data_IF_352716697082
#
_entry.id   IF_352716697082
#
_cell.length_a   1.000
_cell.length_b   1.000
_cell.length_c   1.000
_cell.angle_alpha   90.00
_cell.angle_beta   90.00
_cell.angle_gamma   90.00
#
_symmetry.space_group_name_H-M   'P 1'
#
loop_
_entity.id
_entity.type
_entity.pdbx_description
1 polymer ?
#
# COMPACT_ATOMS: atom_id res chain seq x y z
N UNK A 1 -0.78 12.19 51.67
CA UNK A 1 -1.05 13.27 50.63
C UNK A 1 -1.20 13.36 49.08
N UNK A 2 -2.23 12.46 48.54
CA UNK A 2 -1.94 12.14 47.56
C UNK A 2 -3.02 12.32 46.46
N UNK A 3 -4.31 12.68 46.84
CA UNK A 3 -5.52 12.97 46.35
C UNK A 3 -5.75 14.39 45.64
N UNK A 4 -5.50 15.45 46.60
CA UNK A 4 -6.01 16.52 46.17
C UNK A 4 -4.98 17.50 44.83
N UNK A 5 -4.28 16.78 44.37
CA UNK A 5 -3.73 16.94 42.81
C UNK A 5 -4.32 16.06 41.54
N UNK A 6 -5.04 15.55 41.84
CA UNK A 6 -6.00 15.02 40.27
C UNK A 6 -7.17 15.58 40.21
N UNK A 7 -8.12 16.09 41.13
CA UNK A 7 -8.95 17.08 41.08
C UNK A 7 -8.41 18.58 40.70
N UNK A 8 -7.47 18.97 40.65
CA UNK A 8 -6.86 20.51 40.13
C UNK A 8 -6.68 20.33 38.08
N UNK A 9 -6.45 19.46 37.73
CA UNK A 9 -6.20 18.99 36.37
C UNK A 9 -7.47 18.16 35.43
N UNK A 10 -8.83 18.20 35.75
CA UNK A 10 -9.72 18.09 35.38
C UNK A 10 -11.08 19.07 35.71
N UNK A 11 -10.32 19.80 36.41
CA UNK A 11 -11.16 21.00 36.69
C UNK A 11 -10.65 22.62 35.70
N UNK A 12 -9.66 22.25 34.88
CA UNK A 12 -9.05 23.13 33.92
C UNK A 12 -9.30 22.87 32.32
N UNK A 13 -9.65 21.98 32.01
CA UNK A 13 -10.44 21.17 30.58
C UNK A 13 -11.60 22.12 30.61
N UNK A 14 -12.56 21.67 31.78
CA UNK A 14 -13.86 21.85 31.70
C UNK A 14 -14.15 23.23 31.07
N UNK A 15 -12.98 24.39 31.22
CA UNK A 15 -13.51 25.96 31.59
C UNK A 15 -12.89 26.92 29.83
N UNK A 16 -12.28 25.34 29.55
CA UNK A 16 -11.85 25.84 27.74
C UNK A 16 -13.55 26.03 26.71
N UNK A 17 -13.80 24.98 26.70
CA UNK A 17 -15.28 24.35 25.99
C UNK A 17 -16.29 25.08 26.07
N UNK A 18 -16.48 25.66 27.43
CA UNK A 18 -17.99 26.65 27.78
C UNK A 18 -17.82 28.05 27.18
N UNK A 19 -16.56 28.27 26.84
CA UNK A 19 -16.55 29.87 26.00
C UNK A 19 -17.34 30.20 24.60
N UNK A 20 -17.61 28.65 24.06
CA UNK A 20 -17.96 28.32 22.23
C UNK A 20 -18.94 27.96 22.12
N UNK A 21 -20.11 28.14 22.73
CA UNK A 21 -21.44 27.73 23.16
C UNK A 21 -22.27 28.99 23.23
N UNK A 22 -22.17 30.38 23.03
CA UNK A 22 -22.77 31.54 23.34
C UNK A 22 -23.16 32.78 21.92
N UNK A 23 -23.74 32.76 20.76
CA UNK A 23 -24.18 33.51 20.39
C UNK A 23 -24.98 32.84 19.29
N UNK A 24 -26.15 33.16 18.81
CA UNK A 24 -27.61 33.77 19.28
C UNK A 24 -28.52 33.44 18.59
N UNK A 25 -30.01 33.35 19.86
CA UNK A 25 -31.02 33.48 19.23
C UNK A 25 -31.35 34.23 17.85
N UNK A 26 -32.75 33.96 17.48
CA UNK A 26 -33.94 34.71 16.63
C UNK A 26 -34.64 34.44 15.25
N UNK A 27 -36.02 34.03 15.39
CA UNK A 27 -37.13 34.38 14.79
C UNK A 27 -37.30 33.81 13.15
N UNK A 28 -38.70 33.12 13.05
CA UNK A 28 -39.76 33.69 12.53
C UNK A 28 -39.47 33.88 10.96
N UNK A 29 -40.27 32.67 9.46
CA UNK A 29 -40.94 33.61 8.86
C UNK A 29 -41.13 33.59 7.87
N UNK A 30 -41.72 32.95 6.48
CA UNK A 30 -42.41 33.82 5.80
C UNK A 30 -41.77 32.81 4.50
N UNK A 31 -43.13 32.30 3.64
CA UNK A 31 -43.41 32.16 2.01
C UNK A 31 -43.04 31.73 0.64
N UNK A 32 -43.55 31.08 0.25
CA UNK A 32 -43.89 30.74 -1.23
C UNK A 32 -42.38 30.43 -2.05
N UNK A 33 -42.19 29.40 -2.72
CA UNK A 33 -42.38 29.73 -4.50
C UNK A 33 -41.43 28.73 -5.28
N UNK A 34 -42.10 27.70 -5.64
CA UNK A 34 -41.65 27.67 -7.29
C UNK A 34 -40.59 26.43 -7.52
N UNK A 35 -41.05 25.57 -8.30
CA UNK A 35 -40.72 25.01 -9.39
C UNK A 35 -39.95 23.40 -9.39
N UNK A 36 -40.82 22.94 -10.25
CA UNK A 36 -39.40 21.11 -11.06
C UNK A 36 -40.17 20.28 -11.02
N UNK A 37 -41.48 19.86 -12.02
CA UNK A 37 -41.39 18.81 -12.99
C UNK A 37 -41.16 17.34 -12.40
N UNK A 38 -41.91 16.33 -12.64
CA UNK A 38 -42.15 14.77 -12.44
C UNK A 38 -41.17 14.29 -13.87
N UNK A 39 -40.31 13.01 -12.84
CA UNK A 39 -40.39 12.03 -13.89
C UNK A 39 -41.02 11.77 -14.83
N UNK A 40 -40.68 11.24 -16.25
CA UNK A 40 -40.55 10.24 -16.79
C UNK A 40 -40.09 10.24 -17.81
N UNK A 41 -39.04 9.43 -18.70
CA UNK A 41 -39.40 8.39 -20.08
C UNK A 41 -38.23 7.27 -19.48
N UNK A 42 -38.89 6.04 -19.77
CA UNK A 42 -37.86 4.97 -20.36
C UNK A 42 -38.19 4.54 -21.70
N UNK A 43 -37.18 4.26 -22.54
CA UNK A 43 -37.72 4.00 -23.44
C UNK A 43 -36.46 3.12 -24.17
N UNK A 44 -36.36 1.47 -24.00
CA UNK A 44 -35.47 0.35 -24.07
C UNK A 44 -36.40 0.38 -25.70
N UNK A 45 -35.57 0.27 -26.77
CA UNK A 45 -35.83 -0.47 -27.86
C UNK A 45 -34.27 -1.10 -29.06
N UNK A 46 -34.45 -2.28 -28.82
CA UNK A 46 -33.36 -2.92 -29.42
C UNK A 46 -34.52 -3.36 -30.68
N UNK A 47 -33.80 -3.82 -32.07
CA UNK A 47 -34.48 -4.49 -33.21
C UNK A 47 -33.29 -3.56 -34.21
N UNK A 48 -32.43 -4.68 -34.86
CA UNK A 48 -32.84 -5.49 -35.93
C UNK A 48 -32.18 -5.57 -37.17
N UNK A 49 -31.28 -6.49 -37.49
CA UNK A 49 -31.01 -6.53 -38.52
C UNK A 49 -29.87 -7.30 -39.20
N UNK A 50 -29.61 -8.29 -39.82
CA UNK A 50 -28.96 -9.60 -40.54
C UNK A 50 -28.73 -9.21 -41.64
N UNK A 51 -27.84 -9.74 -42.67
CA UNK A 51 -27.56 -10.02 -44.20
C UNK A 51 -25.81 -9.58 -44.79
N UNK A 52 -25.19 -10.65 -44.24
CA UNK A 52 -24.63 -11.31 -45.90
C UNK A 52 -23.73 -10.62 -46.83
N UNK A 53 -22.84 -11.19 -47.41
CA UNK A 53 -22.29 -12.47 -47.93
C UNK A 53 -20.98 -12.26 -48.38
N UNK A 54 -19.84 -13.01 -48.63
CA UNK A 54 -19.26 -13.39 -49.87
C UNK A 54 -17.92 -12.81 -50.63
N UNK A 55 -16.97 -13.19 -50.06
CA UNK A 55 -16.12 -14.23 -51.22
C UNK A 55 -15.16 -13.33 -51.74
N UNK A 56 -14.09 -13.31 -52.55
CA UNK A 56 -13.10 -14.98 -52.80
C UNK A 56 -11.68 -14.76 -52.79
N UNK A 57 -10.59 -15.59 -52.72
CA UNK A 57 -9.24 -15.83 -53.62
C UNK A 57 -8.74 -14.87 -53.89
N UNK A 58 -7.07 -15.24 -53.83
CA UNK A 58 -6.28 -16.69 -54.41
C UNK A 58 -4.40 -16.21 -54.17
N UNK A 59 -4.25 -17.56 -54.05
CA UNK A 59 -2.89 -17.83 -53.81
C UNK A 59 -1.52 -17.34 -54.90
N UNK A 60 -0.95 -17.35 -54.55
CA UNK A 60 0.82 -17.60 -55.19
C UNK A 60 2.11 -17.90 -54.05
N UNK A 61 3.12 -18.74 -53.94
CA UNK A 61 3.93 -19.97 -53.80
C UNK A 61 5.25 -19.80 -54.15
N UNK A 62 5.92 -21.05 -53.76
CA UNK A 62 7.10 -21.15 -54.02
C UNK A 62 8.46 -19.90 -53.71
N UNK A 63 9.90 -20.55 -53.27
CA UNK A 63 10.41 -21.99 -53.49
C UNK A 63 12.09 -21.16 -52.54
N UNK A 64 12.55 -22.48 -52.20
CA UNK A 64 14.02 -22.47 -51.84
C UNK A 64 14.48 -23.41 -52.65
N UNK A 65 15.75 -22.86 -52.93
CA UNK A 65 16.88 -23.86 -52.89
C UNK A 65 18.71 -23.89 -52.27
N UNK A 66 18.81 -24.64 -51.62
CA UNK A 66 20.50 -24.82 -50.96
C UNK A 66 21.38 -25.39 -51.45
N UNK A 67 22.31 -25.04 -50.92
CA UNK A 67 24.11 -25.87 -51.02
C UNK A 67 24.76 -25.16 -50.00
N UNK A 68 26.18 -25.74 -49.41
CA UNK A 68 26.38 -27.21 -49.23
C UNK A 68 27.56 -27.08 -48.36
N UNK A 69 27.91 -27.68 -47.47
CA UNK A 69 29.00 -28.20 -46.61
C UNK A 69 30.45 -27.33 -46.65
N UNK A 70 31.00 -27.56 -45.30
CA UNK A 70 32.55 -28.51 -45.03
C UNK A 70 32.76 -28.58 -43.66
N UNK A 71 32.90 -29.60 -43.57
CA UNK A 71 33.54 -29.87 -41.78
C UNK A 71 35.03 -29.88 -41.44
N UNK A 72 35.20 -28.96 -40.24
CA UNK A 72 36.30 -29.34 -39.72
C UNK A 72 36.81 -29.82 -38.19
N UNK A 73 36.76 -30.97 -38.11
CA UNK A 73 37.26 -31.45 -36.87
C UNK A 73 38.39 -30.74 -36.35
N UNK A 74 38.99 -30.59 -35.06
CA UNK A 74 40.10 -30.88 -34.62
C UNK A 74 39.59 -30.98 -32.89
N UNK A 75 40.63 -32.36 -32.37
CA UNK A 75 40.60 -32.87 -31.20
C UNK A 75 41.34 -32.03 -29.92
N UNK A 76 40.46 -32.34 -29.02
CA UNK A 76 40.75 -31.89 -27.55
C UNK A 76 41.94 -32.32 -27.00
N UNK A 77 42.46 -31.91 -25.78
CA UNK A 77 43.18 -32.44 -24.61
C UNK A 77 43.61 -31.47 -24.00
N UNK A 78 43.84 -31.43 -22.67
CA UNK A 78 43.48 -30.47 -21.72
C UNK A 78 44.90 -30.47 -20.64
N UNK A 79 44.74 -29.23 -19.77
CA UNK A 79 45.46 -28.44 -18.42
C UNK A 79 45.33 -27.43 -18.40
N UNK A 80 45.05 -26.71 -17.06
CA UNK A 80 45.16 -26.93 -15.79
C UNK A 80 44.45 -26.39 -14.93
N UNK A 81 43.86 -27.30 -14.08
CA UNK A 81 42.73 -27.07 -12.79
C UNK A 81 43.33 -25.58 -12.67
N UNK A 82 42.52 -24.15 -13.08
CA UNK A 82 42.12 -23.09 -11.38
C UNK A 82 41.21 -23.06 -10.75
N UNK A 83 41.97 -23.91 -9.88
CA UNK A 83 41.21 -23.65 -8.82
C UNK A 83 40.18 -22.26 -8.52
N UNK A 84 38.96 -22.23 -8.77
CA UNK A 84 38.13 -20.80 -8.23
C UNK A 84 38.14 -20.87 -7.05
N UNK A 85 38.57 -20.16 -6.26
CA UNK A 85 38.63 -19.91 -4.99
C UNK A 85 37.16 -19.27 -4.93
N UNK A 86 36.35 -19.58 -4.16
CA UNK A 86 35.29 -19.37 -3.45
C UNK A 86 35.40 -17.79 -3.26
N UNK A 87 34.86 -17.10 -4.28
CA UNK A 87 34.76 -15.36 -4.20
C UNK A 87 34.25 -15.62 -2.94
N UNK A 88 34.85 -14.53 -1.67
CA UNK A 88 33.96 -14.06 -0.44
C UNK A 88 33.81 -12.74 -1.39
N UNK A 89 32.36 -12.70 -1.72
CA UNK A 89 31.53 -12.14 -1.66
C UNK A 89 31.33 -10.74 -0.61
N UNK A 90 32.56 -10.29 -0.16
CA UNK A 90 33.00 -8.71 -0.02
C UNK A 90 31.36 -8.20 -0.59
N UNK A 91 30.97 -7.85 -0.23
CA UNK A 91 29.55 -7.04 -1.10
C UNK A 91 29.95 -5.58 -1.56
N UNK A 92 30.41 -5.49 -2.91
CA UNK A 92 30.59 -4.45 -3.11
C UNK A 92 29.83 -3.45 -3.13
N UNK A 93 29.81 -1.89 -2.55
CA UNK A 93 28.92 -1.27 -2.45
C UNK A 93 28.13 -0.97 -3.74
N UNK A 94 26.77 -1.53 -3.64
CA UNK A 94 25.57 -1.40 -4.85
C UNK A 94 25.69 0.31 -4.99
N UNK A 95 26.32 0.47 -6.56
CA UNK A 95 25.68 2.28 -6.56
C UNK A 95 24.56 2.62 -7.31
N UNK A 96 23.67 1.53 -7.53
CA UNK A 96 22.68 1.80 -8.64
C UNK A 96 21.93 3.22 -7.98
N UNK A 97 20.89 3.36 -8.50
CA UNK A 97 20.09 4.32 -8.26
C UNK A 97 18.92 4.02 -6.85
N UNK A 98 18.98 2.73 -7.13
CA UNK A 98 18.12 1.75 -5.97
C UNK A 98 18.65 2.39 -4.58
N UNK A 99 19.82 1.49 -4.57
CA UNK A 99 20.57 1.34 -3.51
C UNK A 99 21.07 2.81 -3.02
N UNK A 100 21.22 3.46 -3.57
CA UNK A 100 21.49 5.12 -3.17
C UNK A 100 20.68 5.42 -2.53
N UNK A 101 19.60 5.57 -3.38
CA UNK A 101 18.35 5.91 -2.52
C UNK A 101 17.99 4.91 -1.79
N UNK A 102 17.95 3.82 -1.08
CA UNK A 102 17.63 3.31 0.05
C UNK A 102 18.23 3.25 1.12
N UNK A 103 19.82 3.23 0.91
CA UNK A 103 20.33 4.15 1.66
C UNK A 103 20.31 5.58 2.26
N UNK A 104 19.83 6.71 1.50
CA UNK A 104 19.52 7.59 1.97
C UNK A 104 18.38 7.61 3.02
N UNK A 105 16.84 6.76 2.49
CA UNK A 105 16.11 6.52 2.93
C UNK A 105 16.17 5.86 4.30
N UNK A 106 16.85 4.74 4.95
CA UNK A 106 17.27 4.01 5.57
C UNK A 106 18.26 5.13 7.02
N UNK A 107 19.04 6.00 6.42
CA UNK A 107 19.74 6.78 7.27
C UNK A 107 19.13 8.06 7.66
N UNK A 108 18.03 8.66 6.97
CA UNK A 108 16.85 9.86 7.31
C UNK A 108 15.90 9.41 8.21
N UNK A 109 15.47 8.24 8.09
CA UNK A 109 14.28 7.35 8.95
C UNK A 109 15.29 7.19 10.67
N UNK A 110 16.38 6.18 10.44
CA UNK A 110 17.30 6.23 11.97
C UNK A 110 18.34 7.16 12.27
N UNK A 111 18.04 8.47 11.85
CA UNK A 111 18.14 9.66 12.58
C UNK A 111 17.03 10.33 13.05
N UNK A 112 16.13 10.41 12.34
CA UNK A 112 14.49 10.60 13.10
C UNK A 112 14.35 10.06 14.51
N UNK A 113 14.63 8.65 14.39
CA UNK A 113 14.36 7.43 15.22
C UNK A 113 15.15 7.93 16.61
N UNK A 114 16.54 7.90 16.50
CA UNK A 114 17.82 8.24 17.36
C UNK A 114 16.99 9.59 18.32
N UNK A 115 16.73 10.41 17.44
CA UNK A 115 16.44 11.91 17.88
C UNK A 115 15.14 11.34 18.58
N UNK A 116 14.60 10.71 18.64
CA UNK A 116 12.58 10.64 19.64
C UNK A 116 12.87 9.31 20.68
N UNK A 117 12.54 9.50 21.98
CA UNK A 117 12.59 8.29 22.56
C UNK A 117 11.72 7.23 22.35
N UNK A 118 10.48 8.03 22.06
CA UNK A 118 9.27 6.49 21.68
C UNK A 118 9.01 7.07 20.23
N UNK A 119 9.44 6.23 19.27
CA UNK A 119 9.46 6.67 17.70
C UNK A 119 7.76 5.98 17.51
N UNK A 120 6.81 6.54 16.06
CA UNK A 120 5.81 5.86 15.68
C UNK A 120 6.24 4.90 15.53
N UNK A 121 7.22 4.57 14.36
CA UNK A 121 7.54 3.36 14.18
C UNK A 121 9.00 3.18 14.05
N UNK A 122 9.59 1.83 13.36
CA UNK A 122 10.57 1.29 13.70
C UNK A 122 11.09 0.37 12.60
N UNK A 123 12.27 0.23 11.79
CA UNK A 123 12.49 -0.19 10.53
C UNK A 123 13.64 -0.87 10.37
N UNK A 124 13.72 -2.38 10.76
CA UNK A 124 14.70 -3.19 10.35
C UNK A 124 15.23 -3.77 9.13
N UNK A 125 16.61 -3.99 8.59
CA UNK A 125 16.70 -5.25 7.18
C UNK A 125 16.78 -6.29 7.59
N UNK A 126 15.98 -7.66 6.88
CA UNK A 126 15.72 -7.94 7.04
C UNK A 126 16.72 -8.82 6.05
N UNK A 127 17.40 -9.77 6.57
CA UNK A 127 18.82 -10.57 6.99
C UNK A 127 19.69 -9.59 5.99
N UNK A 128 19.63 -8.28 6.29
CA UNK A 128 20.85 -7.51 6.03
C UNK A 128 20.52 -7.38 4.66
N UNK A 129 19.62 -7.69 4.17
CA UNK A 129 18.82 -6.98 2.66
C UNK A 129 18.32 -5.73 2.67
N UNK A 130 19.46 -4.25 2.00
CA UNK A 130 18.66 -3.68 1.94
C UNK A 130 17.50 -3.19 1.09
N UNK A 131 17.52 -4.51 0.74
CA UNK A 131 15.46 -4.39 -0.52
C UNK A 131 14.74 -4.73 0.15
N UNK A 132 15.27 -5.39 1.12
CA UNK A 132 13.47 -6.19 2.01
C UNK A 132 13.70 -5.59 3.64
N UNK A 133 12.33 -4.77 3.96
CA UNK A 133 12.64 -4.11 5.15
C UNK A 133 11.42 -4.56 6.55
N UNK A 134 11.44 -4.78 7.21
CA UNK A 134 10.09 -4.77 8.17
C UNK A 134 10.32 -3.44 9.00
N UNK A 135 8.97 -3.43 8.94
CA UNK A 135 8.57 -1.73 9.59
C UNK A 135 7.26 -2.10 11.11
N UNK A 136 8.03 -1.77 12.09
CA UNK A 136 6.79 -1.84 13.23
C UNK A 136 6.53 -0.41 13.87
N UNK A 137 5.22 -0.64 13.18
CA UNK A 137 4.35 0.39 13.80
C UNK A 137 3.69 0.25 15.15
N UNK A 138 4.46 1.14 16.23
CA UNK A 138 4.15 1.18 17.62
C UNK A 138 2.91 2.20 18.05
N UNK A 139 2.80 3.17 17.48
CA UNK A 139 2.03 4.00 17.85
C UNK A 139 0.66 4.58 17.06
N UNK A 140 -0.32 4.37 17.15
CA UNK A 140 -1.59 4.90 16.02
C UNK A 140 -2.35 5.87 16.94
N UNK A 141 -3.17 6.44 16.27
CA UNK A 141 -4.14 7.57 17.27
C UNK A 141 -4.71 6.93 18.36
N UNK A 142 -4.60 7.53 19.61
CA UNK A 142 -4.79 7.30 20.65
C UNK A 142 -6.80 6.85 20.83
N UNK A 143 -7.07 8.11 20.33
CA UNK A 143 -8.24 7.63 20.22
C UNK A 143 -9.10 6.96 19.20
N UNK A 144 -8.19 6.55 18.84
CA UNK A 144 -8.87 5.74 17.38
C UNK A 144 -9.32 4.15 18.19
N UNK A 145 -10.25 3.27 17.73
CA UNK A 145 -10.98 2.21 18.05
C UNK A 145 -8.93 0.96 17.69
N UNK A 146 -8.55 1.17 16.99
CA UNK A 146 -7.20 0.05 16.66
C UNK A 146 -6.63 0.69 17.90
N UNK A 147 -6.41 2.00 18.35
CA UNK A 147 -5.15 1.72 19.57
C UNK A 147 -5.47 0.65 20.47
N UNK A 148 -7.00 1.02 20.67
CA UNK A 148 -7.87 0.67 22.01
C UNK A 148 -7.77 -1.16 22.02
N UNK A 149 -7.84 -1.43 20.64
CA UNK A 149 -7.85 -3.23 19.86
C UNK A 149 -6.37 -3.41 20.55
N UNK A 150 -5.20 -2.78 20.31
CA UNK A 150 -3.63 -3.24 20.51
C UNK A 150 -3.65 -3.13 22.03
N UNK A 151 -4.12 -2.10 22.70
CA UNK A 151 -3.91 -2.23 24.47
C UNK A 151 -4.72 -3.24 24.84
N UNK A 152 -5.88 -3.28 24.40
CA UNK A 152 -6.99 -4.86 25.13
C UNK A 152 -6.13 -6.04 24.49
N UNK A 153 -5.90 -5.94 23.81
CA UNK A 153 -5.06 -7.51 23.16
C UNK A 153 -3.47 -7.59 23.61
N UNK A 154 -2.47 -6.58 23.74
CA UNK A 154 -1.51 -6.35 24.27
C UNK A 154 -0.77 -6.88 23.39
N UNK A 155 -0.79 -6.50 21.57
CA UNK A 155 -0.22 -5.92 20.80
C UNK A 155 0.37 -4.74 20.31
N UNK A 156 1.88 -5.13 21.02
CA UNK A 156 2.65 -4.09 20.97
C UNK A 156 2.96 -3.26 19.45
N UNK A 157 2.60 -3.88 18.81
CA UNK A 157 3.02 -2.99 16.90
C UNK A 157 2.22 -3.66 15.65
N UNK A 158 2.12 -2.99 15.21
CA UNK A 158 1.70 -4.01 13.32
C UNK A 158 2.58 -3.97 12.85
N UNK A 159 2.95 -5.06 12.32
CA UNK A 159 4.48 -5.37 11.63
C UNK A 159 3.92 -4.97 10.51
N UNK A 160 5.00 -4.60 9.43
CA UNK A 160 4.41 -4.51 7.69
C UNK A 160 6.11 -4.94 7.01
N UNK A 161 6.17 -5.43 6.20
CA UNK A 161 6.78 -6.26 5.22
C UNK A 161 7.08 -5.05 4.01
N UNK A 162 8.38 -4.65 3.55
CA UNK A 162 8.43 -3.67 2.36
C UNK A 162 9.40 -4.42 1.32
N UNK A 163 9.16 -4.34 0.50
CA UNK A 163 9.60 -5.35 -0.87
C UNK A 163 10.05 -4.18 -2.16
N UNK A 164 11.55 -3.56 -1.96
CA UNK A 164 11.52 -2.80 -3.07
C UNK A 164 12.11 -3.31 -4.31
N UNK A 165 11.19 -2.93 -5.10
CA UNK A 165 11.39 -2.99 -6.27
C UNK A 165 12.81 -3.13 -7.64
N UNK A 166 13.45 -3.18 -8.16
CA UNK A 166 14.32 -3.19 -9.20
C UNK A 166 14.35 -1.74 -9.72
N UNK A 167 13.57 -1.16 -10.14
CA UNK A 167 13.30 -0.18 -10.53
C UNK A 167 12.78 1.22 -9.46
N UNK A 168 12.87 0.50 -8.16
CA UNK A 168 12.89 1.64 -7.24
C UNK A 168 14.07 3.07 -7.21
N UNK A 169 13.60 4.14 -7.46
CA UNK A 169 12.17 4.89 -6.83
C UNK A 169 11.14 4.74 -7.85
N UNK A 170 11.58 4.73 -9.10
CA UNK A 170 10.56 5.15 -10.16
C UNK A 170 9.05 4.30 -10.12
N UNK A 171 9.31 3.52 -9.33
CA UNK A 171 8.17 2.06 -8.49
C UNK A 171 7.72 2.39 -7.34
N UNK A 172 6.49 2.00 -6.66
CA UNK A 172 6.74 1.66 -5.64
C UNK A 172 7.08 0.43 -4.99
N UNK A 173 7.05 0.55 -3.52
CA UNK A 173 7.55 -0.49 -2.83
C UNK A 173 6.53 -1.51 -2.50
N UNK A 174 6.35 -2.84 -2.96
CA UNK A 174 4.97 -3.56 -2.29
C UNK A 174 5.03 -3.59 -0.72
N UNK A 175 3.96 -3.04 -0.60
CA UNK A 175 3.96 -3.21 1.33
C UNK A 175 2.96 -3.62 1.56
N UNK A 176 2.96 -4.87 2.81
CA UNK A 176 1.55 -5.52 3.32
C UNK A 176 1.96 -5.62 4.89
N UNK A 177 0.49 -5.65 5.27
CA UNK A 177 1.22 -6.04 6.86
C UNK A 177 0.91 -7.62 7.02
N UNK A 178 1.65 -7.81 8.06
CA UNK A 178 2.26 -9.10 8.35
C UNK A 178 1.13 -9.77 9.52
N UNK A 179 1.31 -8.93 10.36
CA UNK A 179 0.52 -9.21 12.11
C UNK A 179 0.10 -7.57 12.57
N UNK A 180 -0.60 -7.64 13.62
CA UNK A 180 -1.82 -8.90 13.64
C UNK A 180 -2.70 -9.07 12.40
N UNK A 181 -3.83 -9.69 12.30
CA UNK A 181 -5.15 -9.48 11.34
C UNK A 181 -5.75 -8.21 11.69
N UNK A 182 -5.76 -7.09 10.90
CA UNK A 182 -6.39 -6.15 10.63
C UNK A 182 -7.91 -6.28 9.75
N UNK A 183 -8.64 -6.03 9.92
CA UNK A 183 -10.44 -5.70 8.98
C UNK A 183 -10.51 -4.56 9.22
N UNK A 184 -10.87 -3.89 7.89
CA UNK A 184 -11.04 -2.46 7.49
C UNK A 184 -9.63 -1.96 6.90
N UNK A 185 -9.60 -0.40 7.58
CA UNK A 185 -8.71 0.10 7.55
C UNK A 185 -7.62 0.19 6.15
N UNK A 186 -8.48 0.20 5.34
CA UNK A 186 -7.41 -0.34 3.68
C UNK A 186 -6.78 -1.74 3.94
N UNK A 187 -6.96 -2.01 4.63
CA UNK A 187 -6.65 -3.87 4.71
C UNK A 187 -6.81 -4.88 4.03
N UNK A 188 -6.82 -5.29 2.51
CA UNK A 188 -7.36 -6.88 1.83
C UNK A 188 -6.69 -7.86 2.74
N UNK A 189 -7.68 -9.17 1.84
CA UNK A 189 -7.11 -10.08 2.25
C UNK A 189 -4.94 -10.50 2.03
N UNK A 190 -4.70 -11.41 3.00
CA UNK A 190 -3.59 -11.93 2.38
C UNK A 190 -2.44 -10.76 3.33
N UNK A 191 -3.27 -9.49 4.23
CA UNK A 191 -1.96 -7.98 4.34
C UNK A 191 -2.03 -7.14 3.53
N UNK A 192 -2.66 -7.37 2.28
CA UNK A 192 -2.14 -6.02 1.27
C UNK A 192 -3.22 -5.09 1.62
N UNK A 193 -2.30 -3.69 1.27
CA UNK A 193 -3.02 -2.36 1.31
C UNK A 193 -3.82 -1.84 0.28
N UNK A 194 -4.34 -1.35 0.66
CA UNK A 194 -5.73 -0.31 -0.59
C UNK A 194 -5.00 1.16 -0.16
N UNK A 195 -4.28 1.53 -0.88
CA UNK A 195 -3.48 3.21 -0.98
C UNK A 195 -3.51 3.31 -2.35
N UNK A 196 -3.69 4.41 -2.92
CA UNK A 196 -3.41 5.05 -3.94
C UNK A 196 -2.18 5.38 -4.55
N UNK A 197 -0.97 5.79 -3.69
CA UNK A 197 0.08 5.87 -3.64
C UNK A 197 1.35 4.77 -3.87
N UNK A 198 0.39 3.28 -2.97
CA UNK A 198 0.99 2.25 -3.51
C UNK A 198 0.81 1.50 -4.79
N UNK A 199 0.24 2.69 -5.93
CA UNK A 199 -0.34 2.01 -7.00
C UNK A 199 0.65 2.78 -8.27
N UNK A 200 1.05 1.83 -9.33
CA UNK A 200 1.95 2.35 -10.39
C UNK A 200 1.08 3.98 -10.92
N UNK A 201 0.03 3.97 -10.57
CA UNK A 201 -0.77 5.20 -10.60
C UNK A 201 -0.61 6.24 -9.98
N UNK A 202 -0.65 6.52 -8.79
CA UNK A 202 -0.42 7.33 -7.65
C UNK A 202 0.58 7.56 -7.23
N UNK A 203 1.70 6.52 -7.26
CA UNK A 203 3.35 6.59 -6.92
C UNK A 203 4.07 8.02 -7.22
N UNK A 204 4.51 8.72 -6.85
CA UNK A 204 5.68 9.67 -7.38
C UNK A 204 7.17 8.84 -6.23
N UNK A 205 8.19 9.12 -6.91
CA UNK A 205 9.36 8.82 -6.92
C UNK A 205 10.09 9.99 -5.68
N UNK A 206 9.28 10.96 -5.69
CA UNK A 206 9.55 11.84 -4.38
C UNK A 206 9.10 11.48 -2.90
N UNK A 207 8.31 10.83 -2.75
CA UNK A 207 7.59 10.05 -1.75
C UNK A 207 8.33 9.39 -0.88
N UNK A 208 8.86 9.87 0.48
CA UNK A 208 9.64 9.20 1.04
C UNK A 208 9.47 7.88 1.48
N UNK A 209 9.53 7.19 2.56
CA UNK A 209 9.49 5.51 2.88
C UNK A 209 8.27 5.98 4.26
N UNK A 210 9.01 6.63 5.39
CA UNK A 210 8.63 7.21 5.79
C UNK A 210 6.99 7.72 5.85
N UNK A 211 7.25 8.95 4.89
CA UNK A 211 5.66 9.66 4.41
C UNK A 211 4.46 8.51 4.34
N UNK A 212 5.44 7.87 3.43
CA UNK A 212 3.80 5.75 3.21
C UNK A 212 4.05 5.46 4.39
N UNK A 213 5.14 4.94 5.05
CA UNK A 213 4.45 4.66 6.74
C UNK A 213 3.53 5.43 7.17
N UNK A 214 3.59 6.64 7.76
CA UNK A 214 3.18 7.94 8.34
C UNK A 214 1.35 7.88 7.69
N UNK A 215 1.34 8.18 6.15
CA UNK A 215 0.07 7.67 5.50
C UNK A 215 -0.79 6.53 5.84
N UNK A 216 -0.12 5.38 5.61
CA UNK A 216 -0.65 4.10 6.18
C UNK A 216 -1.10 4.32 7.51
N UNK A 217 -0.19 4.39 8.63
CA UNK A 217 -0.24 4.43 9.74
C UNK A 217 -1.97 5.40 9.97
N UNK A 218 -2.14 6.54 9.57
CA UNK A 218 -3.38 7.15 9.17
C UNK A 218 -4.71 6.87 8.80
N UNK A 219 -4.50 6.06 7.15
CA UNK A 219 -5.09 5.36 6.83
C UNK A 219 -5.81 4.27 7.72
N UNK A 220 -5.32 3.41 8.44
CA UNK A 220 -5.65 2.68 9.40
C UNK A 220 -7.05 3.33 10.33
N UNK A 221 -6.55 4.15 11.04
CA UNK A 221 -7.48 5.04 11.72
C UNK A 221 -8.66 5.30 11.01
N UNK A 222 -8.47 6.31 9.40
CA UNK A 222 -9.53 6.91 8.82
C UNK A 222 -10.57 5.81 8.34
N UNK A 223 -9.64 4.56 8.12
CA UNK A 223 -10.53 3.54 7.56
C UNK A 223 -11.62 2.50 9.02
N UNK A 224 -11.17 2.86 10.21
CA UNK A 224 -11.56 2.32 11.07
C UNK A 224 -11.37 0.85 11.23
N UNK A 225 -10.00 1.14 11.07
CA UNK A 225 -9.18 -0.44 11.12
C UNK A 225 -9.69 -1.19 12.63
N UNK A 226 -9.59 -2.40 12.54
CA UNK A 226 -9.65 -3.40 13.64
C UNK A 226 -8.97 -4.51 13.73
N UNK A 227 -8.62 -4.75 15.07
CA UNK A 227 -7.81 -6.33 15.07
C UNK A 227 -8.44 -7.32 15.10
N UNK A 228 -8.48 -8.23 14.56
CA UNK A 228 -9.07 -9.51 14.43
C UNK A 228 -8.77 -10.78 15.83
N UNK A 229 -9.85 -10.58 16.93
CA UNK A 229 -9.47 -11.63 17.69
C UNK A 229 -8.99 -13.08 17.23
N UNK A 230 -8.17 -13.74 17.57
CA UNK A 230 -8.06 -15.08 17.08
C UNK A 230 -9.14 -16.18 17.34
N UNK A 231 -9.84 -16.07 15.76
CA UNK A 231 -10.36 -17.19 16.09
C UNK A 231 -10.19 -18.24 15.18
N UNK A 232 -10.73 -19.76 15.77
CA UNK A 232 -9.84 -21.07 15.43
C UNK A 232 -10.22 -20.99 13.78
N UNK A 233 -11.14 -20.54 13.00
CA UNK A 233 -11.00 -20.16 11.26
C UNK A 233 -10.05 -18.89 10.53
N UNK A 234 -9.52 -18.67 11.51
CA UNK A 234 -9.12 -17.22 10.77
C UNK A 234 -7.79 -17.44 10.23
N UNK A 235 -7.84 -17.11 8.71
CA UNK A 235 -6.45 -17.55 7.97
C UNK A 235 -5.57 -16.48 8.05
N UNK A 236 -4.11 -17.23 8.53
CA UNK A 236 -3.03 -15.88 8.68
C UNK A 236 -2.80 -15.22 7.24
N UNK A 237 -2.22 -14.29 7.66
CA UNK A 237 -1.61 -13.13 6.13
C UNK A 237 -0.69 -13.87 5.54
N UNK A 238 -0.76 -13.83 4.24
CA UNK A 238 0.38 -14.63 3.46
C UNK A 238 0.59 -13.68 2.38
N UNK A 239 2.11 -13.75 1.92
CA UNK A 239 2.90 -13.12 1.42
C UNK A 239 1.89 -12.95 -0.68
N UNK A 240 1.77 -14.46 -0.68
CA UNK A 240 1.41 -14.86 -1.69
C UNK A 240 -0.19 -14.05 -2.20
N UNK A 241 -0.94 -14.15 -0.85
CA UNK A 241 -2.75 -13.70 -1.10
C UNK A 241 -2.53 -12.11 -1.22
N UNK A 242 -1.12 -11.72 -0.35
CA UNK A 242 -1.52 -9.99 -1.02
C UNK A 242 -0.92 -9.91 -2.31
N UNK A 243 -0.36 -10.40 -2.59
CA UNK A 243 0.27 -10.30 -4.03
C UNK A 243 -0.51 -10.38 -4.79
N UNK A 244 -2.07 -11.34 -5.14
CA UNK A 244 -2.66 -11.63 -5.71
C UNK A 244 -4.14 -10.77 -5.23
N UNK A 245 -4.39 -10.39 -4.32
CA UNK A 245 -5.14 -9.15 -3.90
C UNK A 245 -4.98 -7.88 -4.36
N UNK A 246 -3.23 -7.08 -4.14
CA UNK A 246 -2.85 -5.99 -4.46
C UNK A 246 -3.10 -6.00 -6.74
N UNK A 247 -2.73 -6.87 -7.22
CA UNK A 247 -3.02 -7.55 -8.44
C UNK A 247 -4.56 -7.40 -9.09
N UNK A 248 -5.34 -7.76 -8.62
CA UNK A 248 -6.55 -7.54 -8.53
C UNK A 248 -7.27 -5.86 -8.16
N UNK A 249 -6.28 -5.42 -6.80
CA UNK A 249 -6.81 -3.86 -6.61
C UNK A 249 -6.38 -3.09 -7.93
N UNK A 250 -5.09 -3.04 -8.40
CA UNK A 250 -4.69 -2.29 -9.32
C UNK A 250 -4.92 -2.25 -10.68
N UNK A 251 -5.60 -3.66 -11.17
CA UNK A 251 -6.95 -3.76 -12.41
C UNK A 251 -8.18 -3.27 -12.10
N UNK A 252 -8.49 -3.33 -11.06
CA UNK A 252 -10.10 -2.62 -10.68
C UNK A 252 -9.79 -0.81 -10.96
N UNK A 253 -8.68 -0.52 -10.10
CA UNK A 253 -9.02 0.82 -10.45
C UNK A 253 -7.79 1.32 -11.66
N UNK A 254 -7.29 0.19 -11.96
CA UNK A 254 -7.28 0.96 -13.41
C UNK A 254 -8.16 1.17 -14.58
N UNK A 255 -9.21 0.23 -14.55
CA UNK A 255 -10.52 0.71 -15.14
C UNK A 255 -11.39 1.36 -14.65
N UNK A 256 -11.57 1.47 -13.14
CA UNK A 256 -12.90 2.50 -12.57
C UNK A 256 -12.51 3.39 -11.92
N UNK A 257 -10.84 3.83 -12.04
CA UNK A 257 -10.67 5.16 -11.13
C UNK A 257 -10.41 5.17 -9.38
N UNK A 258 -10.26 5.69 -9.24
CA UNK A 258 -9.66 5.79 -7.66
C UNK A 258 -11.22 6.98 -7.51
N UNK A 259 -12.17 6.49 -6.26
CA UNK A 259 -13.23 7.41 -5.99
C UNK A 259 -12.47 7.88 -4.47
N UNK A 260 -12.22 9.22 -3.99
CA UNK A 260 -12.67 9.45 -2.97
C UNK A 260 -13.64 9.43 -2.25
N UNK A 261 -14.10 8.52 -0.86
CA UNK A 261 -15.49 8.67 -0.84
C UNK A 261 -15.52 10.35 0.14
N UNK A 262 -17.04 10.29 0.33
CA UNK A 262 -17.57 12.04 0.56
C UNK A 262 -17.13 12.05 2.28
N UNK A 263 -16.72 13.22 2.46
CA UNK A 263 -16.24 13.99 4.35
C UNK A 263 -17.02 13.86 4.85
N UNK A 264 -18.70 13.19 4.46
CA UNK A 264 -19.55 12.48 5.74
C UNK A 264 -19.48 11.19 5.99
N UNK A 265 -18.64 10.52 5.61
CA UNK A 265 -18.37 9.02 6.01
C UNK A 265 -17.65 8.73 7.02
N UNK A 266 -16.77 9.89 7.76
CA UNK A 266 -15.98 9.64 8.47
C UNK A 266 -16.47 10.04 10.15
#
# INVERSE_FOLDING_TARGET
MSSRLKEKVSAAIRKFNKSRSRSGSGDKAGDAGGGGATSANNANSNAGGNVLAKNSNEVVAAESPGKRMRRQDNKVSPATSRMVMPVNVQHAPDHSIRARRLMKEYKEIQKVHNGQKDPVFTVELINDNLYEWYARLHIVDPDSKLAKDMTEMNIPFILLHLVFPDNFPFAPPFMRVVEPRIEKGFVMEGGAICMELLTPRGWASAYTVEAVLMQFAASLVKGQGRIVRKTKSSKEFSRRTAEEAFRSLVKTHEKYGWVTPALSDG
#
